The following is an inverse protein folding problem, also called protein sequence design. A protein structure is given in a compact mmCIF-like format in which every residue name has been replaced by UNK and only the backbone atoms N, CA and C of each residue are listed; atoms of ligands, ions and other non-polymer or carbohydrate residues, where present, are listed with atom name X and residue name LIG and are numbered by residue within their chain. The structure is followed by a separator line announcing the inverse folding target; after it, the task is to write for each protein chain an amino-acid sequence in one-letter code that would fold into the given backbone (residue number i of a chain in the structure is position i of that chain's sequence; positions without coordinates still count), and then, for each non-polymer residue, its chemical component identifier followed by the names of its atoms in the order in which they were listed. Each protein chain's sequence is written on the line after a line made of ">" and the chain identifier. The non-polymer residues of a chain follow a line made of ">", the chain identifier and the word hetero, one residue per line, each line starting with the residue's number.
data_IF_647694864555
#
_entry.id   IF_647694864555
#
_cell.length_a   1.000
_cell.length_b   1.000
_cell.length_c   1.000
_cell.angle_alpha   90.00
_cell.angle_beta   90.00
_cell.angle_gamma   90.00
#
_symmetry.space_group_name_H-M   'P 1'
#
loop_
_entity.id
_entity.type
_entity.pdbx_description
1 polymer ?
#
# COMPACT_ATOMS: atom_id res chain seq x y z
N UNK A 1 -12.95 6.96 -28.87
CA UNK A 1 -11.88 6.29 -28.35
C UNK A 1 -11.60 6.88 -27.04
N UNK A 2 -11.02 5.69 -25.64
CA UNK A 2 -10.84 5.77 -24.54
C UNK A 2 -9.61 6.95 -24.13
N UNK A 3 -9.77 7.44 -23.39
CA UNK A 3 -8.79 8.68 -22.98
C UNK A 3 -8.53 8.61 -21.80
N UNK A 4 -6.91 8.38 -21.52
CA UNK A 4 -6.74 8.09 -20.30
C UNK A 4 -5.66 9.73 -20.22
N UNK A 5 -5.57 10.04 -19.44
CA UNK A 5 -4.95 11.16 -18.45
C UNK A 5 -3.96 11.21 -17.17
N UNK A 6 -2.91 11.47 -16.78
CA UNK A 6 -1.87 11.46 -16.20
C UNK A 6 -2.37 13.16 -15.09
N UNK A 7 -2.50 13.02 -14.02
CA UNK A 7 -2.61 14.10 -13.33
C UNK A 7 -1.95 14.10 -12.38
N UNK A 8 -1.08 15.00 -11.97
CA UNK A 8 0.01 15.13 -10.51
C UNK A 8 -0.47 16.02 -9.52
N UNK A 9 -1.07 16.95 -10.27
CA UNK A 9 -1.74 18.44 -9.17
C UNK A 9 -2.94 17.91 -8.42
N UNK A 10 -2.55 17.63 -7.03
CA UNK A 10 -3.46 17.14 -6.41
C UNK A 10 -4.85 17.99 -6.38
N UNK A 11 -5.16 19.39 -6.32
CA UNK A 11 -6.72 20.26 -5.93
C UNK A 11 -7.10 19.43 -7.66
N UNK A 12 -6.82 18.82 -8.78
CA UNK A 12 -7.66 18.72 -9.75
C UNK A 12 -8.27 17.33 -9.43
N UNK A 13 -7.60 16.23 -8.60
CA UNK A 13 -8.63 14.95 -8.47
C UNK A 13 -9.71 15.13 -7.06
N UNK A 14 -9.85 16.50 -7.12
CA UNK A 14 -10.77 17.13 -5.66
C UNK A 14 -12.17 16.75 -6.91
N UNK A 15 -13.52 15.75 -6.45
CA UNK A 15 -14.50 15.83 -7.03
C UNK A 15 -15.03 16.46 -7.32
N UNK A 16 -14.95 17.73 -6.77
CA UNK A 16 -15.09 19.65 -6.99
C UNK A 16 -14.66 19.45 -8.72
N UNK A 17 -14.12 19.16 -9.12
CA UNK A 17 -13.61 19.39 -10.31
C UNK A 17 -13.72 18.55 -11.16
N UNK A 18 -14.74 17.23 -11.18
CA UNK A 18 -15.37 16.41 -11.83
C UNK A 18 -16.01 16.66 -12.99
N UNK A 19 -16.82 16.82 -13.11
CA UNK A 19 -17.66 18.06 -14.30
C UNK A 19 -16.54 18.38 -15.47
N UNK A 20 -15.08 18.76 -14.85
CA UNK A 20 -14.00 19.61 -15.72
C UNK A 20 -13.87 18.38 -16.86
N UNK A 21 -13.63 17.01 -16.44
CA UNK A 21 -13.60 15.84 -17.05
C UNK A 21 -14.64 15.31 -17.87
N UNK A 22 -16.52 16.20 -18.03
CA UNK A 22 -17.32 15.18 -18.75
C UNK A 22 -16.86 15.71 -20.20
N UNK A 23 -17.94 14.75 -20.68
CA UNK A 23 -17.73 14.65 -22.48
C UNK A 23 -17.95 15.84 -23.05
N UNK A 24 -18.53 16.92 -22.42
CA UNK A 24 -18.49 18.15 -23.42
C UNK A 24 -17.50 19.33 -22.81
N UNK A 25 -16.56 19.10 -21.80
CA UNK A 25 -15.46 19.90 -21.14
C UNK A 25 -13.97 18.97 -22.36
N UNK A 26 -13.59 18.59 -20.90
CA UNK A 26 -12.48 17.74 -21.06
C UNK A 26 -12.62 16.48 -20.77
N UNK A 27 -12.86 15.53 -22.22
CA UNK A 27 -13.28 14.23 -22.21
C UNK A 27 -12.34 13.56 -21.91
N UNK A 28 -12.29 13.13 -20.24
CA UNK A 28 -10.86 12.09 -19.98
C UNK A 28 -12.02 11.04 -18.87
N UNK A 29 -11.63 9.56 -19.75
CA UNK A 29 -12.58 8.52 -19.57
C UNK A 29 -11.48 8.48 -17.66
N UNK A 30 -10.23 8.03 -17.79
CA UNK A 30 -9.17 7.66 -17.20
C UNK A 30 -8.67 8.15 -16.53
N UNK A 31 -8.39 8.87 -15.01
CA UNK A 31 -7.20 10.15 -14.63
C UNK A 31 -6.31 8.89 -13.89
N UNK A 32 -5.18 8.80 -14.42
CA UNK A 32 -4.06 8.38 -13.21
C UNK A 32 -3.06 9.58 -12.42
N UNK A 33 -3.10 9.35 -11.15
CA UNK A 33 -2.32 10.02 -9.82
C UNK A 33 -1.26 9.31 -9.81
N UNK A 34 -0.43 9.04 -10.57
CA UNK A 34 0.58 8.52 -10.15
C UNK A 34 1.20 8.38 -8.23
N UNK A 35 0.86 10.46 -7.65
CA UNK A 35 1.25 10.62 -6.44
C UNK A 35 0.37 9.82 -5.50
N UNK A 36 -0.83 9.67 -5.93
CA UNK A 36 -1.78 9.05 -5.21
C UNK A 36 -1.70 6.96 -5.07
N UNK A 37 -1.21 6.48 -6.54
CA UNK A 37 -1.39 5.29 -6.37
C UNK A 37 0.26 4.83 -5.61
N UNK A 38 0.96 5.69 -5.27
CA UNK A 38 2.36 5.57 -4.77
C UNK A 38 1.74 5.51 -3.40
N UNK A 39 1.17 6.60 -2.99
CA UNK A 39 1.17 6.48 -1.67
C UNK A 39 0.28 5.52 -1.10
N UNK A 40 -1.34 5.11 -2.37
CA UNK A 40 -2.12 3.92 -1.59
C UNK A 40 -0.92 2.79 -1.43
N UNK A 41 0.04 2.36 -2.22
CA UNK A 41 1.19 1.09 -2.09
C UNK A 41 1.35 1.54 -0.97
N UNK A 42 1.67 2.31 -0.91
CA UNK A 42 2.66 2.47 0.79
C UNK A 42 1.22 2.40 1.59
N UNK A 43 0.47 2.63 1.74
CA UNK A 43 -0.64 2.53 2.69
C UNK A 43 -1.22 1.05 3.01
N UNK A 44 -1.22 0.24 1.28
CA UNK A 44 -1.32 -1.22 1.57
C UNK A 44 -0.36 -1.89 2.15
N UNK A 45 1.00 -1.35 2.15
CA UNK A 45 2.26 -2.29 3.11
C UNK A 45 1.87 -2.20 4.76
N UNK A 46 1.46 -0.65 4.51
CA UNK A 46 1.53 -0.61 6.16
C UNK A 46 0.24 -1.21 6.93
N UNK A 47 -1.10 -1.22 6.05
CA UNK A 47 -2.11 -2.50 6.41
C UNK A 47 -1.75 -3.47 6.73
N UNK A 48 -1.60 -4.07 5.15
CA UNK A 48 -1.16 -5.57 5.24
C UNK A 48 0.33 -5.94 4.74
N UNK A 49 0.98 -5.90 5.57
CA UNK A 49 2.46 -6.21 5.90
C UNK A 49 2.64 -7.95 4.83
N UNK A 50 3.89 -7.28 4.03
CA UNK A 50 4.24 -7.50 2.88
C UNK A 50 3.12 -8.04 1.80
N UNK A 51 1.90 -7.66 1.46
CA UNK A 51 1.43 -7.15 0.76
C UNK A 51 1.76 -6.26 -0.31
N UNK A 52 1.84 -5.94 -2.21
CA UNK A 52 2.51 -5.01 -2.72
C UNK A 52 1.04 -4.28 -3.41
N UNK A 53 -0.06 -4.93 -3.01
CA UNK A 53 -1.54 -4.85 -3.37
C UNK A 53 -2.24 -5.39 -2.85
N UNK A 54 -3.64 -4.71 -2.45
CA UNK A 54 -4.41 -4.99 -1.85
C UNK A 54 -5.35 -4.04 -2.29
N UNK A 55 -6.66 -5.03 -2.25
CA UNK A 55 -8.33 -4.14 -2.95
C UNK A 55 -8.88 -4.53 -2.29
N UNK A 56 -9.91 -3.48 -1.51
CA UNK A 56 -11.26 -4.18 -1.36
C UNK A 56 -12.11 -4.38 -2.10
N UNK A 57 -12.89 -5.30 -1.55
CA UNK A 57 -13.99 -5.57 -2.59
C UNK A 57 -15.65 -6.59 -1.75
N UNK A 58 -16.20 -6.09 -2.67
CA UNK A 58 -17.82 -6.21 -2.19
C UNK A 58 -18.01 -6.12 -0.68
N UNK A 59 -18.10 -4.20 -0.92
CA UNK A 59 -18.25 -3.53 0.47
C UNK A 59 -17.34 -3.99 1.42
N UNK A 60 -16.39 -4.17 1.26
CA UNK A 60 -15.53 -4.76 2.40
C UNK A 60 -15.64 -6.06 3.20
N UNK A 61 -15.90 -7.01 2.18
CA UNK A 61 -16.14 -8.32 2.75
C UNK A 61 -14.81 -9.41 1.91
N UNK A 62 -13.92 -8.89 1.05
CA UNK A 62 -13.19 -9.66 0.40
C UNK A 62 -12.22 -8.67 0.50
N UNK A 63 -11.10 -9.77 0.46
CA UNK A 63 -9.87 -8.54 -0.34
C UNK A 63 -9.34 -9.62 -1.86
N UNK A 64 -8.42 -8.46 -2.80
CA UNK A 64 -8.05 -9.14 -3.41
C UNK A 64 -6.47 -8.57 -3.10
N UNK A 65 -5.68 -9.41 -3.00
CA UNK A 65 -4.11 -9.49 -2.46
C UNK A 65 -3.42 -9.77 -3.62
N UNK A 66 -2.46 -9.22 -3.59
CA UNK A 66 -0.98 -9.35 -4.62
C UNK A 66 0.09 -9.42 -2.94
N UNK A 67 0.55 -11.00 -3.24
CA UNK A 67 2.03 -10.72 -2.44
C UNK A 67 3.15 -11.57 -3.32
N UNK A 68 4.36 -11.42 -2.80
CA UNK A 68 5.77 -12.22 -3.07
C UNK A 68 5.67 -13.45 -2.22
N UNK A 69 6.10 -14.49 -3.42
CA UNK A 69 6.37 -15.84 -2.28
C UNK A 69 8.36 -15.75 -2.14
N UNK A 70 8.52 -15.71 -1.06
CA UNK A 70 9.85 -15.95 -0.82
C UNK A 70 10.15 -17.20 -0.45
N UNK A 71 11.32 -17.92 -0.07
CA UNK A 71 11.83 -18.93 0.08
C UNK A 71 10.92 -19.65 1.08
N UNK A 72 10.86 -18.65 2.28
CA UNK A 72 10.04 -19.12 4.17
C UNK A 72 8.50 -19.54 3.83
N UNK A 73 7.69 -19.06 2.52
CA UNK A 73 6.40 -19.00 2.06
C UNK A 73 5.91 -20.58 2.39
N UNK A 74 5.74 -20.91 3.35
CA UNK A 74 4.95 -22.09 3.58
C UNK A 74 4.30 -22.94 2.11
N UNK A 75 3.47 -22.04 1.51
CA UNK A 75 2.56 -22.50 -0.22
C UNK A 75 3.78 -22.94 -0.84
N UNK A 76 4.90 -22.70 -0.92
CA UNK A 76 6.05 -22.89 -2.27
C UNK A 76 5.95 -24.54 -2.82
N UNK A 77 6.11 -25.01 -3.77
CA UNK A 77 6.76 -26.11 -4.24
C UNK A 77 5.20 -26.73 -3.94
N UNK A 78 4.21 -26.65 -3.58
CA UNK A 78 2.89 -26.70 -3.61
C UNK A 78 1.90 -26.78 -4.48
N UNK A 79 1.29 -27.71 -5.19
CA UNK A 79 0.05 -27.38 -5.68
C UNK A 79 -1.16 -27.02 -5.40
N UNK A 80 -1.68 -25.98 -6.19
CA UNK A 80 -2.76 -24.60 -5.62
C UNK A 80 -3.87 -25.93 -5.06
N UNK A 81 -4.01 -26.51 -5.53
CA UNK A 81 -5.18 -27.56 -5.34
C UNK A 81 -4.69 -28.10 -4.31
N UNK A 82 -4.05 -27.95 -3.45
CA UNK A 82 -3.75 -28.74 -2.07
C UNK A 82 -3.27 -28.06 -0.84
N UNK A 83 -3.52 -26.51 -1.00
CA UNK A 83 -3.79 -25.89 -0.11
C UNK A 83 -4.94 -25.38 0.47
N UNK A 84 -6.22 -25.69 0.25
CA UNK A 84 -7.33 -26.66 1.13
C UNK A 84 -6.87 -27.22 2.22
N UNK A 85 -5.68 -28.10 1.80
CA UNK A 85 -5.70 -29.33 2.97
C UNK A 85 -4.52 -28.25 3.96
N UNK A 86 -3.52 -28.16 3.47
CA UNK A 86 -2.50 -27.13 3.72
C UNK A 86 -3.01 -26.24 5.29
N UNK A 87 -3.87 -25.74 4.80
CA UNK A 87 -4.66 -24.23 5.59
C UNK A 87 -6.12 -24.82 5.86
N UNK A 88 -6.63 -25.86 5.87
CA UNK A 88 -8.06 -25.78 6.82
C UNK A 88 -8.47 -24.87 7.05
N UNK A 89 -10.33 -24.39 6.83
CA UNK A 89 -10.80 -23.44 6.75
C UNK A 89 -10.21 -22.10 6.33
N UNK A 90 -9.26 -21.61 5.80
CA UNK A 90 -8.75 -21.24 4.72
C UNK A 90 -9.66 -20.93 3.55
N UNK A 91 -10.57 -19.78 3.82
CA UNK A 91 -11.34 -19.29 2.18
C UNK A 91 -10.29 -18.46 1.70
N UNK A 92 -9.33 -18.98 0.37
CA UNK A 92 -8.90 -18.43 -0.66
C UNK A 92 -8.63 -18.96 -1.71
N UNK A 93 -8.66 -18.21 -2.55
CA UNK A 93 -8.71 -18.62 -4.01
C UNK A 93 -7.32 -17.96 -4.87
N UNK A 94 -6.61 -18.62 -5.50
CA UNK A 94 -5.24 -18.10 -5.99
C UNK A 94 -5.81 -17.60 -7.59
N UNK A 95 -5.51 -16.50 -7.94
CA UNK A 95 -6.24 -16.04 -9.21
C UNK A 95 -5.18 -16.00 -10.15
N UNK A 96 -4.04 -15.23 -10.14
CA UNK A 96 -2.83 -15.59 -11.42
C UNK A 96 -1.58 -15.09 -10.27
N UNK A 97 -0.79 -16.36 -11.08
CA UNK A 97 0.92 -15.99 -11.02
C UNK A 97 1.82 -15.60 -11.69
N UNK A 98 2.22 -14.50 -11.35
CA UNK A 98 3.29 -13.47 -12.51
C UNK A 98 4.80 -14.13 -11.60
N UNK A 99 5.46 -14.93 -13.05
CA UNK A 99 6.74 -15.12 -12.89
C UNK A 99 7.80 -14.71 -14.19
N UNK A 100 8.56 -13.99 -13.56
CA UNK A 100 9.76 -13.43 -14.77
C UNK A 100 8.64 -12.83 -15.78
N UNK A 101 7.74 -11.68 -15.45
CA UNK A 101 6.27 -11.15 -16.53
C UNK A 101 5.99 -11.29 -17.11
N UNK A 102 5.83 -12.90 -16.58
CA UNK A 102 4.71 -13.73 -17.33
C UNK A 102 3.43 -13.86 -16.36
N UNK A 103 1.91 -13.85 -17.15
CA UNK A 103 1.12 -13.79 -16.59
C UNK A 103 0.57 -15.48 -17.16
N UNK A 104 0.37 -16.36 -15.27
CA UNK A 104 -0.28 -17.30 -15.48
C UNK A 104 -1.58 -17.45 -15.08
N UNK A 105 -2.60 -18.14 -15.44
CA UNK A 105 -3.58 -18.52 -14.65
C UNK A 105 -4.62 -20.02 -14.18
N UNK A 106 -3.82 -20.20 -13.18
CA UNK A 106 -4.06 -21.74 -12.83
C UNK A 106 -5.20 -21.92 -12.51
N UNK A 107 -5.89 -22.87 -13.98
CA UNK A 107 -7.20 -23.10 -14.05
C UNK A 107 -7.87 -24.57 -13.41
N UNK A 108 -6.63 -25.04 -13.50
CA UNK A 108 -6.39 -26.78 -12.56
C UNK A 108 -6.05 -26.78 -11.40
N UNK A 109 -4.81 -25.88 -11.05
CA UNK A 109 -4.41 -25.82 -9.37
C UNK A 109 -3.48 -27.08 -9.67
N UNK A 110 -2.60 -27.17 -10.39
CA UNK A 110 -2.04 -28.21 -10.90
C UNK A 110 -0.81 -27.39 -10.51
N UNK A 111 -0.47 -26.03 -11.11
CA UNK A 111 0.38 -25.11 -10.57
C UNK A 111 1.22 -25.26 -9.23
N UNK A 112 2.26 -24.75 -9.65
CA UNK A 112 3.13 -25.06 -8.40
C UNK A 112 3.90 -23.56 -7.95
N UNK A 113 3.40 -22.42 -7.01
CA UNK A 113 4.26 -21.37 -6.81
C UNK A 113 5.38 -21.70 -6.12
N UNK A 114 6.98 -20.40 -6.84
CA UNK A 114 7.94 -20.82 -6.75
C UNK A 114 8.69 -19.62 -5.97
N UNK A 115 9.32 -19.37 -5.11
CA UNK A 115 10.49 -17.92 -4.85
C UNK A 115 10.33 -17.17 -5.73
N UNK A 116 10.11 -15.77 -5.65
CA UNK A 116 10.16 -14.66 -6.47
C UNK A 116 9.29 -14.69 -7.48
N UNK A 117 7.80 -15.32 -7.16
CA UNK A 117 6.62 -15.29 -7.62
C UNK A 117 5.87 -14.27 -7.15
N UNK A 118 4.87 -13.65 -8.14
CA UNK A 118 4.10 -12.41 -7.78
C UNK A 118 2.84 -13.27 -7.60
N UNK A 119 2.48 -13.21 -6.76
CA UNK A 119 0.62 -13.80 -6.31
C UNK A 119 -0.59 -12.86 -6.33
N UNK A 120 -1.57 -13.09 -6.91
CA UNK A 120 -2.76 -12.68 -6.78
C UNK A 120 -3.85 -13.71 -6.33
N UNK A 121 -4.00 -13.53 -5.47
CA UNK A 121 -5.34 -13.97 -4.50
C UNK A 121 -6.35 -13.17 -4.07
N UNK A 122 -7.23 -14.10 -4.02
CA UNK A 122 -8.89 -13.37 -3.08
C UNK A 122 -8.96 -14.16 -1.66
N UNK A 123 -9.62 -13.50 -0.86
CA UNK A 123 -10.03 -14.28 0.21
C UNK A 123 -11.28 -13.28 1.04
N UNK A 124 -11.63 -13.82 1.96
CA UNK A 124 -12.81 -13.49 3.06
C UNK A 124 -12.13 -12.21 3.65
N UNK A 125 -12.39 -11.37 4.04
CA UNK A 125 -11.61 -9.91 4.58
C UNK A 125 -11.36 -10.94 6.31
N UNK A 126 -12.14 -11.21 6.57
CA UNK A 126 -12.25 -12.43 7.77
C UNK A 126 -11.27 -13.10 8.23
N UNK A 127 -10.61 -13.69 6.88
CA UNK A 127 -9.49 -14.61 6.59
C UNK A 127 -8.07 -14.15 5.95
N UNK A 128 -7.82 -12.74 6.15
CA UNK A 128 -6.87 -11.75 5.53
C UNK A 128 -5.52 -12.21 6.70
N UNK A 129 -5.00 -11.89 7.89
CA UNK A 129 -4.32 -12.53 8.33
C UNK A 129 -3.77 -13.41 8.12
N UNK A 130 -4.60 -14.54 7.78
CA UNK A 130 -4.56 -16.20 7.98
C UNK A 130 -3.74 -16.31 6.52
N UNK A 131 -4.64 -15.94 5.41
CA UNK A 131 -4.42 -15.99 4.25
C UNK A 131 -2.41 -15.61 4.04
N UNK A 132 -2.53 -14.46 4.50
CA UNK A 132 -0.58 -13.67 4.66
C UNK A 132 -0.02 -14.77 5.03
N UNK A 133 -0.38 -15.21 6.40
CA UNK A 133 0.77 -16.22 6.81
C UNK A 133 0.97 -17.61 6.41
N UNK A 134 -0.17 -18.06 5.07
CA UNK A 134 0.32 -19.00 4.01
C UNK A 134 1.86 -18.63 3.43
N UNK A 135 1.75 -17.45 3.00
CA UNK A 135 2.77 -16.20 2.60
C UNK A 135 4.50 -16.13 3.69
N UNK A 136 3.87 -17.00 5.02
CA UNK A 136 4.53 -16.10 6.10
C UNK A 136 5.03 -14.74 6.12
N UNK A 137 3.82 -14.07 5.76
CA UNK A 137 3.49 -12.97 6.71
C UNK A 137 2.82 -13.12 7.77
N UNK A 138 3.23 -12.79 9.26
CA UNK A 138 2.31 -13.07 10.51
C UNK A 138 2.35 -11.60 11.09
N UNK A 139 3.18 -10.55 10.46
CA UNK A 139 3.49 -9.54 11.35
C UNK A 139 2.27 -8.53 11.31
N UNK A 140 1.91 -7.84 12.49
CA UNK A 140 0.99 -7.09 12.97
C UNK A 140 0.97 -5.83 11.63
N UNK A 141 -0.13 -5.58 11.63
CA UNK A 141 -0.36 -3.91 11.41
C UNK A 141 0.76 -3.07 11.93
N UNK A 142 1.38 -2.47 11.10
CA UNK A 142 2.37 -0.65 11.70
C UNK A 142 1.32 -0.17 12.70
N UNK A 143 2.37 0.04 13.53
CA UNK A 143 1.48 0.92 14.89
C UNK A 143 2.22 2.40 14.92
N UNK A 144 3.59 2.77 14.74
CA UNK A 144 4.21 3.56 14.22
C UNK A 144 4.95 4.08 12.92
N UNK A 145 4.80 5.05 12.25
CA UNK A 145 5.31 5.52 10.78
C UNK A 145 6.26 6.54 11.18
N UNK A 146 7.73 6.72 10.65
CA UNK A 146 8.29 7.79 9.96
C UNK A 146 7.94 7.81 9.01
N UNK A 147 7.57 8.71 8.28
CA UNK A 147 7.89 9.39 6.90
C UNK A 147 9.07 10.81 6.81
N UNK A 148 10.13 10.48 5.87
CA UNK A 148 11.22 11.14 5.12
C UNK A 148 10.55 11.91 3.94
N UNK A 149 10.43 13.30 3.97
CA UNK A 149 9.99 13.92 3.08
C UNK A 149 8.59 14.18 3.19
N UNK A 150 8.10 15.40 3.24
CA UNK A 150 6.52 16.32 3.04
C UNK A 150 6.28 16.73 2.76
N UNK A 151 6.48 16.51 1.41
CA UNK A 151 5.72 16.73 -0.39
C UNK A 151 4.49 16.27 -0.18
N UNK A 152 4.32 16.05 -1.58
CA UNK A 152 2.64 15.95 -2.21
C UNK A 152 2.50 14.39 -1.21
N UNK A 153 3.40 12.99 -1.78
CA UNK A 153 3.04 11.66 -1.18
C UNK A 153 3.13 11.73 0.16
N UNK A 154 4.32 12.43 0.97
CA UNK A 154 4.13 12.39 2.63
C UNK A 154 3.22 12.77 3.21
N UNK A 155 2.39 14.02 2.28
CA UNK A 155 1.12 14.37 3.28
C UNK A 155 -0.04 13.23 3.27
N UNK A 156 -0.22 13.17 1.71
CA UNK A 156 -0.92 12.30 1.22
C UNK A 156 -1.27 10.88 2.01
N UNK A 157 0.23 10.20 2.58
CA UNK A 157 0.22 8.96 3.18
C UNK A 157 -0.37 9.22 4.88
N UNK A 158 0.37 10.03 5.21
CA UNK A 158 -0.39 11.04 6.39
C UNK A 158 -1.45 10.99 7.06
N UNK A 159 -2.22 12.31 5.85
CA UNK A 159 -3.79 11.80 5.86
C UNK A 159 -4.58 10.62 5.79
N UNK A 160 -3.95 9.34 4.55
CA UNK A 160 -4.27 8.06 4.62
C UNK A 160 -4.55 7.47 6.21
N UNK A 161 -3.34 8.15 7.21
CA UNK A 161 -3.10 7.26 8.14
C UNK A 161 -3.62 7.91 9.22
N UNK A 162 -3.89 9.17 9.27
CA UNK A 162 -4.59 9.56 9.82
C UNK A 162 -6.16 9.20 10.31
N UNK A 163 -6.80 9.08 8.85
CA UNK A 163 -7.90 8.85 8.76
C UNK A 163 -8.58 7.38 8.87
N UNK A 164 -7.52 6.59 8.81
CA UNK A 164 -8.10 5.13 8.83
C UNK A 164 -7.05 4.23 9.96
N UNK A 165 -6.00 4.78 10.07
CA UNK A 165 -5.78 3.94 11.39
C UNK A 165 -5.27 4.48 12.79
N UNK A 166 -6.31 4.59 13.39
CA UNK A 166 -6.70 5.06 14.85
C UNK A 166 -5.33 4.59 15.45
N UNK A 167 -4.44 3.92 16.00
CA UNK A 167 -3.76 3.66 16.74
C UNK A 167 -2.11 3.47 16.30
N UNK A 168 -2.31 4.12 14.75
CA UNK A 168 -1.10 4.53 13.82
C UNK A 168 -0.78 5.67 14.54
N UNK A 169 0.90 5.74 14.71
CA UNK A 169 1.43 7.32 15.62
C UNK A 169 2.49 7.61 13.85
N UNK A 170 2.08 8.62 13.83
CA UNK A 170 2.73 9.25 12.20
C UNK A 170 3.95 10.57 12.17
N UNK A 171 5.00 10.04 12.07
CA UNK A 171 6.46 11.40 11.91
C UNK A 171 6.28 11.91 10.98
N UNK A 172 6.72 13.18 10.28
CA UNK A 172 6.94 13.66 9.56
C UNK A 172 8.04 14.45 9.77
N UNK A 173 9.30 14.07 9.12
CA UNK A 173 10.64 14.75 8.56
C UNK A 173 10.83 15.98 7.19
N UNK A 174 10.23 16.74 7.68
CA UNK A 174 10.77 18.03 6.16
C UNK A 174 11.40 19.01 6.30
N UNK A 175 12.47 18.74 5.37
CA UNK A 175 13.63 19.98 5.21
C UNK A 175 12.90 21.53 5.44
N UNK A 176 12.07 21.70 4.26
CA UNK A 176 12.18 22.98 4.64
C UNK A 176 10.84 23.71 5.50
N UNK A 177 11.37 24.74 6.24
CA UNK A 177 10.40 25.47 7.29
C UNK A 177 9.31 25.76 6.85
N UNK A 178 8.66 26.43 5.70
CA UNK A 178 7.27 26.99 5.27
C UNK A 178 6.52 26.03 5.13
N UNK A 179 6.97 24.40 4.46
CA UNK A 179 6.05 22.83 4.18
C UNK A 179 5.74 22.66 5.22
N UNK A 180 7.37 22.21 6.32
CA UNK A 180 6.80 21.99 8.03
C UNK A 180 5.43 22.38 8.37
N UNK A 181 5.56 23.73 8.36
CA UNK A 181 4.86 24.81 9.09
C UNK A 181 3.21 24.64 8.58
N UNK A 182 3.58 24.32 7.18
CA UNK A 182 2.02 24.46 6.35
C UNK A 182 1.24 22.63 6.88
N UNK A 183 2.28 21.52 7.10
CA UNK A 183 1.83 20.49 7.46
C UNK A 183 1.05 20.41 8.66
N UNK A 184 1.83 21.02 9.74
CA UNK A 184 1.60 20.90 11.27
C UNK A 184 0.49 21.73 11.40
N UNK A 185 -0.04 22.49 10.26
CA UNK A 185 -1.26 22.96 10.44
C UNK A 185 -2.28 22.33 9.79
N UNK A 186 -1.85 21.43 9.21
CA UNK A 186 -2.94 20.70 8.20
C UNK A 186 -3.72 19.13 8.90
N UNK A 187 -2.88 18.90 9.28
CA UNK A 187 -2.26 17.10 10.16
C UNK A 187 -2.33 17.14 11.14
N UNK A 188 -3.54 16.62 12.34
CA UNK A 188 -3.97 16.97 13.30
C UNK A 188 -3.75 15.96 14.65
N UNK A 189 -3.28 14.83 14.15
CA UNK A 189 -2.48 13.93 14.95
C UNK A 189 -0.82 13.05 14.15
N UNK A 190 -0.39 13.92 13.21
CA UNK A 190 0.78 13.89 13.09
C UNK A 190 1.82 14.92 13.65
N UNK A 191 3.12 14.43 14.02
CA UNK A 191 4.41 14.53 14.59
C UNK A 191 5.17 15.47 13.05
N UNK A 192 5.55 16.84 13.50
CA UNK A 192 6.14 17.40 12.41
C UNK A 192 7.18 17.52 12.61
N UNK A 193 8.44 17.27 12.19
CA UNK A 193 10.04 17.51 12.33
C UNK A 193 10.69 18.49 11.33
N UNK A 194 10.88 19.67 11.67
CA UNK A 194 11.45 20.50 10.69
C UNK A 194 13.34 19.63 10.79
N UNK A 195 13.57 19.57 9.58
CA UNK A 195 15.19 18.93 9.46
C UNK A 195 15.56 18.01 8.79
N UNK A 196 16.46 17.64 8.18
CA UNK A 196 17.37 16.83 7.63
C UNK A 196 17.45 15.39 7.68
N UNK A 197 16.40 14.61 7.10
CA UNK A 197 16.28 13.26 7.03
C UNK A 197 17.97 12.71 7.11
N UNK A 198 18.95 13.11 6.72
CA UNK A 198 20.15 12.54 6.55
C UNK A 198 20.78 13.15 7.84
N UNK A 199 20.44 13.99 8.67
CA UNK A 199 20.76 14.03 10.22
C UNK A 199 20.25 13.14 10.92
N UNK A 200 21.68 12.43 11.83
CA UNK A 200 21.24 11.34 12.64
C UNK A 200 20.64 11.67 13.92
N UNK A 201 20.92 13.36 14.54
CA UNK A 201 20.28 14.20 15.48
C UNK A 201 18.56 14.25 15.42
N UNK A 202 17.79 14.44 14.14
CA UNK A 202 16.80 14.72 14.45
C UNK A 202 15.86 13.12 13.29
N UNK A 203 16.44 12.00 12.99
CA UNK A 203 16.25 10.38 12.75
C UNK A 203 15.48 10.43 13.97
N UNK A 204 16.41 10.29 15.30
CA UNK A 204 16.68 10.14 16.74
C UNK A 204 15.20 11.22 17.33
N UNK A 205 15.43 11.75 17.18
CA UNK A 205 14.47 13.02 18.06
C UNK A 205 12.91 12.51 17.28
N UNK A 206 12.82 12.49 16.03
CA UNK A 206 11.75 11.38 15.38
C UNK A 206 11.32 10.22 15.04
N UNK A 207 12.23 9.91 16.32
CA UNK A 207 11.86 8.21 17.06
C UNK A 207 12.43 7.13 16.05
N UNK A 208 13.09 7.54 15.28
CA UNK A 208 13.36 6.24 14.17
C UNK A 208 13.73 4.77 14.68
N UNK A 209 14.49 4.98 15.82
CA UNK A 209 15.09 3.96 16.29
C UNK A 209 13.93 2.87 17.08
N UNK A 210 13.15 3.58 17.29
CA UNK A 210 11.37 2.57 17.91
C UNK A 210 10.77 2.65 16.91
N UNK A 211 10.44 3.44 15.55
CA UNK A 211 9.21 3.06 14.36
C UNK A 211 9.96 1.69 13.92
N UNK A 212 8.75 1.17 13.43
CA UNK A 212 8.13 0.03 12.73
C UNK A 212 8.22 0.00 11.36
N UNK A 213 8.28 1.01 10.95
CA UNK A 213 8.22 1.49 9.05
C UNK A 213 8.85 2.97 9.24
N UNK A 214 9.81 2.75 8.27
CA UNK A 214 10.39 4.29 7.81
C UNK A 214 10.13 4.08 6.44
N UNK A 215 9.41 5.69 5.93
CA UNK A 215 9.34 5.80 4.67
C UNK A 215 10.14 6.65 3.75
N UNK A 216 10.84 6.29 3.28
CA UNK A 216 11.66 7.92 2.29
C UNK A 216 10.59 8.08 0.84
N UNK A 217 10.27 9.05 1.08
CA UNK A 217 9.46 9.96 -0.22
C UNK A 217 9.89 11.32 -0.35
N UNK A 218 11.05 11.61 -0.47
CA UNK A 218 11.88 12.62 -0.70
C UNK A 218 12.05 12.83 -2.22
N UNK A 219 11.63 14.00 -2.78
CA UNK A 219 12.49 13.92 -4.22
C UNK A 219 14.03 14.84 -4.02
N UNK A 220 14.78 13.96 -5.25
CA UNK A 220 16.03 14.70 -5.00
C UNK A 220 16.76 15.19 -5.10
#
# INVERSE_FOLDING_TARGET
>A
PVKIARIRHQPYLDPIYGDLYSPDQLPIDHIISPEAEVSAAVSNQLRVPGAFDVKDMCDGRMNLVGVQCTEESPVIDTPIRHLTNLFPDLSMTILAIIRDGKLSLPRDGAEMMKPGDRVYFVCDSTHLSRAMAAFAHEEPEARSVVIAGGGAIGQMLATEIESNFQNTKVQIIERDAARARFLAENLRDTGIFNGDALDSNILAEAGVNITETFVSVTDD
#
